data_IF_318623980374
#
_entry.id   IF_318623980374
#
_cell.length_a   1.000
_cell.length_b   1.000
_cell.length_c   1.000
_cell.angle_alpha   90.00
_cell.angle_beta   90.00
_cell.angle_gamma   90.00
#
_symmetry.space_group_name_H-M   'P 1'
#
loop_
_entity.id
_entity.type
_entity.pdbx_description
1 polymer ?
#
# COMPACT_ATOMS: atom_id res chain seq x y z
N UNK A 1 -27.62 4.64 7.94
CA UNK A 1 -26.45 3.80 7.13
C UNK A 1 -25.60 3.61 7.73
N UNK A 2 -24.70 4.81 8.11
CA UNK A 2 -23.23 4.19 9.02
C UNK A 2 -23.01 3.16 9.86
N UNK A 3 -24.78 3.26 10.65
CA UNK A 3 -24.39 2.17 11.99
C UNK A 3 -24.65 0.73 11.40
N UNK A 4 -25.57 0.63 10.22
CA UNK A 4 -25.43 -0.93 9.88
C UNK A 4 -24.17 -0.84 9.00
N UNK A 5 -23.58 -0.73 8.02
CA UNK A 5 -22.30 -0.88 7.66
C UNK A 5 -21.15 -1.23 8.97
N UNK A 6 -21.21 -0.12 10.43
CA UNK A 6 -20.32 -0.98 11.41
C UNK A 6 -20.96 -2.31 11.87
N UNK A 7 -21.96 -2.63 11.99
CA UNK A 7 -22.29 -3.74 12.65
C UNK A 7 -22.07 -4.79 11.59
N UNK A 8 -22.35 -4.42 10.44
CA UNK A 8 -21.85 -5.44 9.56
C UNK A 8 -20.12 -5.66 9.20
N UNK A 9 -20.09 -4.55 9.27
CA UNK A 9 -18.66 -5.22 9.49
C UNK A 9 -17.50 -5.41 11.24
N UNK A 10 -18.17 -5.45 12.07
CA UNK A 10 -18.26 -6.11 13.54
C UNK A 10 -19.10 -7.60 13.58
N UNK A 11 -20.06 -7.58 12.78
CA UNK A 11 -20.06 -9.46 12.56
C UNK A 11 -19.22 -9.96 11.50
N UNK A 12 -18.79 -9.92 10.60
CA UNK A 12 -17.65 -10.10 9.97
C UNK A 12 -15.97 -10.31 9.98
N UNK A 13 -15.84 -9.00 10.83
CA UNK A 13 -14.32 -8.88 11.41
C UNK A 13 -13.50 -10.33 11.41
N UNK A 14 -14.12 -11.37 12.18
CA UNK A 14 -13.20 -12.36 12.09
C UNK A 14 -13.18 -13.16 10.76
N UNK A 15 -13.88 -13.08 9.63
CA UNK A 15 -13.84 -13.27 8.02
C UNK A 15 -12.68 -12.36 7.78
N UNK A 16 -12.82 -11.42 7.93
CA UNK A 16 -12.10 -10.07 7.31
C UNK A 16 -10.73 -10.32 7.55
N UNK A 17 -10.31 -10.55 8.55
CA UNK A 17 -9.00 -10.93 9.40
C UNK A 17 -8.39 -12.48 9.15
N UNK A 18 -9.68 -13.31 8.71
CA UNK A 18 -8.92 -15.23 7.94
C UNK A 18 -8.69 -14.71 6.41
N UNK A 19 -8.85 -13.78 5.62
CA UNK A 19 -9.15 -13.32 4.36
C UNK A 19 -7.46 -12.67 4.35
N UNK A 20 -7.37 -11.82 5.34
CA UNK A 20 -6.58 -10.64 5.28
C UNK A 20 -4.69 -12.06 5.92
N UNK A 21 -5.35 -12.61 6.86
CA UNK A 21 -3.97 -13.52 7.08
C UNK A 21 -3.86 -14.64 6.20
N UNK A 22 -4.83 -14.94 5.22
CA UNK A 22 -4.71 -15.70 4.59
C UNK A 22 -4.03 -15.26 3.03
N UNK A 23 -3.96 -14.37 2.87
CA UNK A 23 -3.29 -13.42 1.88
C UNK A 23 -1.79 -13.68 2.11
N UNK A 24 -1.48 -12.81 3.40
CA UNK A 24 0.02 -13.07 3.74
C UNK A 24 0.14 -14.25 3.52
N UNK A 25 -0.37 -15.21 3.91
CA UNK A 25 0.56 -16.57 4.29
C UNK A 25 0.85 -16.81 2.54
N UNK A 26 -0.40 -16.68 1.41
CA UNK A 26 0.07 -16.83 0.32
C UNK A 26 1.07 -15.99 -0.20
N UNK A 27 1.05 -14.87 -0.08
CA UNK A 27 2.28 -14.10 -0.51
C UNK A 27 3.52 -14.26 -0.03
N UNK A 28 4.03 -15.34 1.45
CA UNK A 28 5.22 -15.64 1.97
C UNK A 28 5.96 -16.97 1.91
N UNK A 29 4.14 -17.55 1.58
CA UNK A 29 4.26 -19.58 1.46
C UNK A 29 5.74 -19.74 0.73
N UNK A 30 6.53 -20.05 0.40
CA UNK A 30 7.61 -20.35 -0.43
C UNK A 30 9.06 -20.05 -0.40
N UNK A 31 8.85 -18.98 0.53
CA UNK A 31 10.07 -17.71 0.56
C UNK A 31 10.70 -17.98 1.60
N UNK A 32 11.95 -18.09 1.33
CA UNK A 32 13.21 -18.39 2.28
C UNK A 32 13.09 -17.18 3.06
N UNK A 33 12.93 -16.09 3.00
CA UNK A 33 13.16 -14.98 3.39
C UNK A 33 12.19 -14.36 4.02
N UNK A 34 10.69 -14.86 3.98
CA UNK A 34 9.34 -15.01 4.11
C UNK A 34 8.63 -13.68 4.48
N UNK A 35 8.68 -13.10 5.42
CA UNK A 35 8.03 -11.84 6.22
C UNK A 35 8.79 -10.46 5.44
N UNK A 36 10.26 -11.20 5.34
CA UNK A 36 11.14 -9.94 5.16
C UNK A 36 11.21 -9.12 4.26
N UNK A 37 10.86 -9.88 2.89
CA UNK A 37 10.61 -9.08 2.19
C UNK A 37 9.62 -7.98 2.07
N UNK A 38 8.72 -7.92 2.54
CA UNK A 38 8.04 -6.90 2.66
C UNK A 38 9.07 -5.88 3.53
N UNK A 39 10.14 -5.57 3.75
CA UNK A 39 11.10 -4.66 4.30
C UNK A 39 12.03 -4.83 3.38
N UNK A 40 12.57 -5.50 3.15
CA UNK A 40 13.99 -5.93 1.97
C UNK A 40 14.09 -5.15 0.24
N UNK A 41 12.45 -5.38 -0.04
CA UNK A 41 12.13 -5.18 -1.44
C UNK A 41 12.37 -3.61 -1.42
N UNK A 42 11.17 -2.78 -0.67
CA UNK A 42 11.35 -1.64 -0.53
C UNK A 42 12.54 -0.83 -0.34
N UNK A 43 12.95 -1.73 0.42
CA UNK A 43 14.62 -0.71 1.09
C UNK A 43 15.71 -1.43 -0.10
N UNK A 44 15.22 -1.56 -1.22
CA UNK A 44 16.21 -2.71 -2.55
C UNK A 44 15.81 -1.43 -3.08
N UNK A 45 14.51 -1.26 -3.65
CA UNK A 45 14.02 -0.37 -4.47
C UNK A 45 14.34 0.98 -4.08
N UNK A 46 14.34 1.96 -2.83
CA UNK A 46 14.59 3.02 -2.52
C UNK A 46 16.17 3.71 -2.68
N UNK A 47 16.65 2.54 -2.37
CA UNK A 47 18.21 2.62 -2.48
C UNK A 47 18.51 2.74 -3.53
N UNK A 48 17.95 1.99 -4.55
CA UNK A 48 18.51 2.13 -5.83
C UNK A 48 18.00 2.92 -6.35
N UNK A 49 16.46 3.83 -6.46
CA UNK A 49 16.04 5.28 -6.74
C UNK A 49 17.51 6.25 -6.15
N UNK A 50 17.70 6.02 -4.63
CA UNK A 50 18.28 7.20 -4.34
C UNK A 50 19.57 7.21 -5.05
N UNK A 51 20.57 5.93 -5.40
CA UNK A 51 21.78 5.77 -6.33
C UNK A 51 21.01 6.40 -7.35
N UNK A 52 20.26 6.14 -8.26
CA UNK A 52 19.98 7.20 -9.72
C UNK A 52 19.91 8.24 -9.44
N UNK A 53 18.94 9.32 -8.41
CA UNK A 53 18.54 10.32 -8.13
C UNK A 53 19.76 11.16 -7.54
N UNK A 54 20.55 11.31 -7.18
CA UNK A 54 21.32 11.62 -6.72
C UNK A 54 22.61 11.74 -6.83
N UNK A 55 22.76 11.07 -8.05
CA UNK A 55 23.55 11.08 -8.99
C UNK A 55 23.84 11.69 -10.72
N UNK A 56 22.57 11.47 -10.76
CA UNK A 56 21.73 12.23 -12.05
C UNK A 56 21.25 13.25 -11.90
N UNK A 57 20.32 13.43 -11.28
CA UNK A 57 18.69 14.51 -10.62
C UNK A 57 19.82 15.46 -9.40
N UNK A 58 20.76 16.45 -9.37
CA UNK A 58 21.02 17.30 -8.20
C UNK A 58 20.17 18.58 -8.53
N UNK A 59 18.65 18.48 -7.97
CA UNK A 59 17.82 19.32 -7.77
C UNK A 59 18.06 19.81 -6.22
N UNK A 60 18.65 20.79 -6.42
CA UNK A 60 18.79 21.52 -5.12
C UNK A 60 17.61 22.09 -4.85
N UNK A 61 16.58 21.86 -3.79
CA UNK A 61 15.00 22.42 -3.16
C UNK A 61 15.93 22.98 -1.88
N UNK A 62 15.89 24.49 -1.93
CA UNK A 62 16.30 25.01 -0.89
C UNK A 62 15.08 24.48 0.57
N UNK A 63 15.72 23.97 1.55
CA UNK A 63 15.38 23.82 3.06
C UNK A 63 14.56 22.14 2.88
N UNK A 64 14.30 21.38 1.30
CA UNK A 64 14.16 20.12 1.75
C UNK A 64 15.10 19.26 0.70
N UNK A 65 15.38 17.89 1.29
CA UNK A 65 16.13 17.18 0.72
C UNK A 65 15.52 16.14 -0.27
N UNK A 66 15.69 16.57 -1.28
CA UNK A 66 14.47 16.20 -2.93
C UNK A 66 14.38 14.55 -2.76
N UNK A 67 15.26 13.82 -2.13
CA UNK A 67 15.23 12.45 -2.29
C UNK A 67 14.07 11.69 -1.19
N UNK A 68 14.27 12.40 -0.40
CA UNK A 68 12.76 12.14 1.11
C UNK A 68 11.17 12.86 0.18
N UNK A 69 11.87 13.77 -0.33
CA UNK A 69 10.24 14.34 -0.82
C UNK A 69 10.08 13.52 -2.08
N UNK A 70 10.75 13.11 -3.52
CA UNK A 70 10.39 12.01 -4.02
C UNK A 70 9.77 10.67 -3.29
N UNK A 71 10.77 10.10 -2.50
CA UNK A 71 10.00 8.75 -1.80
C UNK A 71 8.65 8.78 -1.07
N UNK A 72 8.71 10.08 -0.41
CA UNK A 72 7.21 9.89 0.17
C UNK A 72 6.02 10.11 -0.91
N UNK A 73 6.17 10.79 -2.08
CA UNK A 73 5.28 10.63 -3.16
C UNK A 73 5.40 8.90 -3.66
N UNK A 74 6.27 8.18 -3.69
CA UNK A 74 6.44 7.21 -4.75
C UNK A 74 6.22 5.96 -3.29
N UNK A 75 5.95 6.31 -2.36
CA UNK A 75 5.41 5.44 -1.01
C UNK A 75 3.88 5.31 -1.02
N UNK A 76 3.39 6.49 -0.91
CA UNK A 76 2.19 6.74 -1.07
C UNK A 76 1.26 5.70 -2.42
N UNK A 77 1.93 6.14 -3.82
CA UNK A 77 1.75 5.94 -4.90
C UNK A 77 1.62 4.37 -5.30
N UNK A 78 2.80 3.94 -4.73
CA UNK A 78 2.72 2.54 -4.12
C UNK A 78 2.00 1.49 -3.69
N UNK A 79 1.45 1.77 -2.63
CA UNK A 79 0.59 1.44 -1.79
C UNK A 79 -0.89 1.65 -2.56
N UNK A 80 -1.21 3.35 -3.34
CA UNK A 80 -2.38 2.90 -3.91
C UNK A 80 -2.36 1.94 -5.20
N UNK A 81 -1.08 1.89 -5.79
CA UNK A 81 -0.62 0.68 -7.00
C UNK A 81 -1.19 -0.76 -6.40
N UNK A 82 -0.75 -1.32 -5.51
CA UNK A 82 -0.53 -2.45 -5.23
C UNK A 82 -2.27 -2.63 -4.53
N UNK A 83 -2.69 -1.56 -3.24
CA UNK A 83 -4.01 -2.27 -3.47
C UNK A 83 -5.09 -1.92 -4.69
N UNK A 84 -5.11 -1.13 -5.59
CA UNK A 84 -6.02 -1.14 -6.43
C UNK A 84 -5.96 -2.05 -7.41
N UNK A 85 -4.82 -2.91 -8.12
CA UNK A 85 -4.19 -3.91 -8.44
C UNK A 85 -5.06 -5.14 -7.66
N UNK A 86 -4.82 -5.54 -6.22
CA UNK A 86 -5.42 -6.48 -5.66
C UNK A 86 -6.93 -6.62 -5.54
N UNK A 87 -7.45 -5.46 -5.76
CA UNK A 87 -8.95 -5.30 -5.97
C UNK A 87 -9.56 -5.85 -6.91
N UNK A 88 -8.41 -5.67 -8.42
CA UNK A 88 -9.43 -5.91 -9.68
C UNK A 88 -9.77 -7.35 -9.10
N UNK A 89 -8.94 -8.33 -8.96
CA UNK A 89 -8.93 -9.47 -8.82
C UNK A 89 -10.15 -10.37 -7.72
N UNK A 90 -10.49 -9.13 -6.95
CA UNK A 90 -10.75 -9.81 -5.53
C UNK A 90 -11.84 -10.91 -5.34
N UNK A 91 -12.87 -10.29 -6.05
CA UNK A 91 -14.23 -10.99 -6.53
C UNK A 91 -13.78 -12.51 -7.53
N UNK A 92 -13.44 -12.04 -8.48
CA UNK A 92 -12.96 -12.76 -9.56
C UNK A 92 -12.12 -14.32 -8.61
N UNK A 93 -11.31 -13.42 -8.33
CA UNK A 93 -10.30 -15.00 -7.40
C UNK A 93 -10.97 -15.94 -6.51
N UNK A 94 -11.61 -15.35 -6.15
CA UNK A 94 -12.71 -15.74 -4.99
C UNK A 94 -13.64 -16.52 -5.08
N UNK A 95 -14.25 -16.85 -6.36
CA UNK A 95 -15.58 -17.12 -6.99
C UNK A 95 -15.88 -18.58 -6.06
N UNK A 96 -14.90 -19.53 -5.94
CA UNK A 96 -14.95 -20.79 -5.52
C UNK A 96 -15.18 -20.84 -4.05
N UNK A 97 -14.72 -19.44 -2.90
CA UNK A 97 -15.48 -19.26 -1.57
C UNK A 97 -16.95 -18.92 -1.96
N UNK A 98 -17.03 -17.88 -2.40
CA UNK A 98 -18.65 -16.75 -2.56
C UNK A 98 -19.71 -18.24 -3.03
N UNK A 99 -19.20 -19.17 -3.75
CA UNK A 99 -20.35 -20.01 -4.11
C UNK A 99 -20.07 -21.64 -3.30
N UNK A 100 -19.65 -21.10 -2.25
CA UNK A 100 -19.67 -22.55 -1.28
C UNK A 100 -20.33 -21.75 0.06
N UNK A 101 -20.35 -21.00 0.52
CA UNK A 101 -20.91 -19.88 1.75
C UNK A 101 -21.43 -18.58 1.84
N UNK A 102 -22.34 -18.37 2.27
CA UNK A 102 -22.91 -17.18 1.93
C UNK A 102 -22.55 -15.62 2.54
N UNK A 103 -21.56 -15.09 1.57
CA UNK A 103 -20.86 -13.69 2.38
C UNK A 103 -21.14 -12.68 1.56
N UNK A 104 -20.81 -11.69 2.37
CA UNK A 104 -21.13 -10.08 1.54
C UNK A 104 -19.82 -9.80 0.55
N UNK A 105 -19.98 -9.66 -0.77
CA UNK A 105 -19.32 -9.53 -2.17
C UNK A 105 -18.11 -8.48 -1.59
N UNK A 106 -18.50 -7.12 -0.81
CA UNK A 106 -18.00 -6.01 -0.44
C UNK A 106 -16.59 -6.21 0.48
N UNK A 107 -16.60 -7.84 0.97
CA UNK A 107 -15.45 -8.32 1.89
C UNK A 107 -14.31 -8.41 1.61
N UNK A 108 -14.43 -8.84 0.39
CA UNK A 108 -13.11 -9.03 -0.45
C UNK A 108 -12.52 -8.00 -0.59
N UNK A 109 -12.78 -7.02 -1.76
CA UNK A 109 -11.82 -6.16 -1.57
C UNK A 109 -11.46 -4.93 -0.69
N UNK A 110 -12.25 -4.89 0.48
CA UNK A 110 -12.17 -4.38 1.90
C UNK A 110 -10.89 -4.99 2.21
N UNK A 111 -11.13 -6.44 2.39
CA UNK A 111 -9.49 -7.26 2.66
C UNK A 111 -8.72 -7.26 2.15
N UNK A 112 -8.42 -6.75 0.74
CA UNK A 112 -7.38 -6.84 -0.31
C UNK A 112 -6.33 -4.78 0.09
N UNK A 113 -7.56 -4.05 0.40
CA UNK A 113 -7.23 -2.76 0.83
C UNK A 113 -6.51 -2.85 1.93
N UNK A 114 -7.23 -3.46 3.34
CA UNK A 114 -6.48 -3.70 4.36
C UNK A 114 -5.16 -4.31 3.86
N UNK A 115 -5.10 -5.33 3.40
CA UNK A 115 -3.55 -6.08 3.40
C UNK A 115 -2.38 -5.25 2.94
N UNK A 116 -2.91 -4.57 1.76
CA UNK A 116 -2.00 -3.78 1.42
C UNK A 116 -1.45 -2.12 2.14
N UNK A 117 -2.73 -2.17 3.28
CA UNK A 117 -2.26 -1.01 4.31
C UNK A 117 -1.53 -1.49 4.88
N UNK A 118 -1.39 -2.64 5.81
CA UNK A 118 -0.45 -3.41 6.59
C UNK A 118 1.04 -3.67 5.79
N UNK A 119 0.88 -3.73 3.99
CA UNK A 119 2.14 -4.26 4.04
C UNK A 119 2.84 -2.33 3.36
N UNK A 120 2.18 -1.33 3.43
CA UNK A 120 2.46 -0.05 3.26
C UNK A 120 3.04 0.47 4.95
N UNK A 121 2.27 -0.22 6.10
CA UNK A 121 3.30 0.02 7.12
C UNK A 121 4.49 -0.41 7.53
N UNK A 122 4.69 -1.72 6.68
CA UNK A 122 6.16 -2.31 6.90
C UNK A 122 7.21 -1.83 5.89
N UNK A 123 6.71 -0.81 5.13
CA UNK A 123 7.41 0.09 4.11
C UNK A 123 7.81 1.33 4.80
N UNK A 124 6.98 2.42 5.87
CA UNK A 124 7.54 2.96 6.78
C UNK A 124 8.70 2.69 7.22
N UNK A 125 9.45 1.53 8.02
CA UNK A 125 10.38 0.73 8.41
C UNK A 125 11.97 1.51 7.22
N UNK A 126 12.22 1.04 6.44
CA UNK A 126 13.15 1.32 5.71
C UNK A 126 13.11 3.15 5.24
N UNK A 127 11.59 3.59 4.87
CA UNK A 127 11.74 4.50 4.67
C UNK A 127 12.31 5.84 5.99
N UNK A 128 11.58 5.65 6.82
CA UNK A 128 12.38 6.26 8.25
C UNK A 128 13.44 6.16 8.25
N UNK A 129 14.59 4.72 7.72
CA UNK A 129 15.37 4.46 8.22
C UNK A 129 16.40 5.41 7.19
N UNK A 130 16.24 5.48 5.70
CA UNK A 130 16.43 6.20 4.59
C UNK A 130 16.81 7.97 5.41
N UNK A 131 15.38 8.23 5.93
CA UNK A 131 15.33 9.77 6.46
C UNK A 131 16.48 9.69 7.60
N UNK A 132 16.67 9.18 8.15
CA UNK A 132 18.03 8.80 9.39
C UNK A 132 19.56 8.96 8.52
N UNK A 133 19.48 7.79 7.36
CA UNK A 133 20.69 8.14 6.84
C UNK A 133 21.01 9.35 5.98
N UNK A 134 20.02 9.81 5.53
CA UNK A 134 20.06 10.37 4.07
C UNK A 134 20.42 12.17 5.05
N UNK A 135 20.70 12.86 6.13
CA UNK A 135 21.50 13.54 6.91
C UNK A 135 22.28 14.37 5.74
N UNK A 136 22.27 15.39 5.22
CA UNK A 136 23.49 16.00 4.32
C UNK A 136 24.12 16.89 5.22
N UNK A 137 25.27 16.31 5.77
CA UNK A 137 26.52 16.89 7.01
C UNK A 137 27.22 17.65 5.90
N UNK A 138 26.94 18.15 4.78
CA UNK A 138 27.51 19.26 3.81
C UNK A 138 26.35 20.59 4.39
N UNK A 139 25.40 20.22 4.30
CA UNK A 139 23.84 21.00 4.42
C UNK A 139 24.04 21.44 6.48
N UNK A 140 24.44 20.73 7.14
CA UNK A 140 23.84 21.70 8.38
C UNK A 140 23.13 20.69 8.63
N UNK A 141 22.13 20.30 7.87
CA UNK A 141 20.82 19.85 8.23
C UNK A 141 20.69 18.31 8.26
N UNK A 142 20.92 18.02 9.91
CA UNK A 142 20.43 16.86 10.55
C UNK A 142 18.84 16.73 10.26
N UNK A 143 19.11 15.75 9.34
CA UNK A 143 17.44 15.02 9.51
C UNK A 143 16.35 14.85 10.74
N UNK A 144 16.25 15.76 11.10
CA UNK A 144 15.40 15.78 12.61
C UNK A 144 14.37 15.25 12.28
N UNK A 145 13.77 14.48 12.51
CA UNK A 145 12.66 13.72 13.11
C UNK A 145 11.53 15.36 13.35
N UNK A 146 10.92 15.75 12.31
CA UNK A 146 10.10 16.67 12.38
C UNK A 146 8.55 16.53 12.95
N UNK A 147 8.10 17.17 13.55
CA UNK A 147 6.55 17.18 14.75
C UNK A 147 5.93 17.18 12.95
N UNK A 148 5.98 17.40 11.50
CA UNK A 148 5.33 17.15 10.73
C UNK A 148 5.17 15.90 10.04
N UNK A 149 5.86 14.63 10.68
CA UNK A 149 5.70 13.76 10.56
C UNK A 149 4.99 12.80 11.18
N UNK A 150 4.17 13.84 12.22
CA UNK A 150 2.73 13.70 12.70
C UNK A 150 1.37 13.17 11.85
N UNK A 151 1.45 13.75 10.82
CA UNK A 151 0.50 13.87 9.87
C UNK A 151 0.41 12.80 8.77
N UNK A 152 1.38 11.93 9.32
CA UNK A 152 1.63 10.44 8.44
C UNK A 152 0.38 10.02 8.21
N UNK A 153 0.21 9.13 9.67
CA UNK A 153 -0.86 8.41 9.63
C UNK A 153 -2.67 9.59 9.54
N UNK A 154 -2.65 10.53 9.32
CA UNK A 154 -3.52 11.28 8.79
C UNK A 154 -3.80 11.22 7.16
N UNK A 155 -2.72 11.44 6.68
CA UNK A 155 -2.20 11.38 5.26
C UNK A 155 -2.61 9.71 4.56
N UNK A 156 -1.98 8.98 5.66
CA UNK A 156 -2.00 7.29 5.49
C UNK A 156 -3.99 6.86 5.29
N UNK A 157 -4.82 7.58 6.26
CA UNK A 157 -6.18 7.51 6.26
C UNK A 157 -6.90 8.03 5.44
N UNK A 158 -6.87 9.41 5.24
CA UNK A 158 -7.29 9.64 3.54
C UNK A 158 -7.28 9.09 2.33
N UNK A 159 -5.81 8.48 1.90
CA UNK A 159 -4.99 7.20 1.07
C UNK A 159 -6.16 6.37 0.95
N UNK A 160 -6.32 5.79 2.13
CA UNK A 160 -6.70 4.35 2.69
C UNK A 160 -8.42 4.71 2.19
N UNK A 161 -8.98 5.81 2.42
CA UNK A 161 -10.03 5.85 2.46
C UNK A 161 -10.61 6.06 0.48
N UNK A 162 -9.77 7.04 -0.20
CA UNK A 162 -9.45 7.14 -1.26
C UNK A 162 -9.83 5.61 -2.33
N UNK A 163 -8.40 5.03 -1.81
CA UNK A 163 -8.29 3.47 -2.49
C UNK A 163 -9.27 2.35 -2.08
N UNK A 164 -10.12 2.67 -0.98
CA UNK A 164 -10.96 1.45 -1.07
C UNK A 164 -12.18 1.88 -1.90
N UNK A 165 -12.45 3.24 -1.91
CA UNK A 165 -13.71 3.90 -2.78
C UNK A 165 -13.33 3.35 -4.46
N UNK A 166 -12.04 3.58 -4.61
CA UNK A 166 -11.77 3.10 -5.84
C UNK A 166 -11.58 1.52 -6.46
N UNK A 167 -11.12 0.77 -5.09
CA UNK A 167 -11.02 -0.22 -5.31
C UNK A 167 -12.44 -1.02 -5.26
N UNK A 168 -13.32 -0.27 -4.70
CA UNK A 168 -14.50 -1.02 -5.05
C UNK A 168 -15.34 -0.84 -6.29
N UNK A 169 -15.21 0.01 -7.15
CA UNK A 169 -15.22 0.44 -8.27
C UNK A 169 -14.76 -0.67 -9.39
N UNK A 170 -13.63 -0.35 -9.18
CA UNK A 170 -12.51 -1.70 -9.80
C UNK A 170 -12.55 -2.86 -10.18
N UNK A 171 -13.12 -3.59 -8.54
CA UNK A 171 -13.80 -4.86 -8.33
C UNK A 171 -15.07 -5.00 -9.16
N UNK A 172 -16.05 -4.60 -9.15
CA UNK A 172 -17.25 -4.47 -9.61
C UNK A 172 -17.09 -4.80 -10.97
N UNK A 173 -16.12 -3.48 -11.79
CA UNK A 173 -16.26 -3.19 -12.70
C UNK A 173 -15.49 -4.45 -13.84
N UNK A 174 -14.34 -5.11 -13.25
CA UNK A 174 -13.60 -6.22 -13.64
C UNK A 174 -14.56 -7.47 -13.50
N UNK A 175 -15.77 -7.68 -12.85
CA UNK A 175 -16.63 -8.90 -12.41
C UNK A 175 -17.19 -9.01 -14.39
N UNK A 176 -17.53 -7.38 -14.65
CA UNK A 176 -17.85 -7.49 -15.99
C UNK A 176 -17.22 -7.48 -17.17
N UNK A 177 -16.09 -6.49 -16.90
CA UNK A 177 -14.89 -6.03 -18.44
C UNK A 177 -13.73 -6.66 -17.54
N UNK A 178 -13.50 -7.88 -18.29
CA UNK A 178 -12.19 -8.46 -17.78
C UNK A 178 -10.80 -7.14 -18.11
N UNK A 179 -10.71 -7.05 -19.08
CA UNK A 179 -10.27 -6.04 -19.80
C UNK A 179 -9.32 -4.40 -19.33
N UNK A 180 -10.40 -4.19 -18.17
CA UNK A 180 -10.58 -3.35 -17.46
C UNK A 180 -8.92 -3.60 -16.41
N UNK A 181 -8.35 -4.94 -16.16
CA UNK A 181 -7.16 -5.10 -15.63
C UNK A 181 -6.11 -4.90 -16.35
N UNK A 182 -5.80 -4.55 -17.91
CA UNK A 182 -4.90 -4.20 -18.18
C UNK A 182 -4.86 -2.72 -18.98
N UNK A 183 -6.23 -1.96 -19.02
CA UNK A 183 -6.11 -0.82 -19.04
C UNK A 183 -5.78 0.16 -17.81
N UNK A 184 -6.05 -0.63 -16.89
CA UNK A 184 -5.65 -0.15 -15.39
C UNK A 184 -4.15 -0.36 -15.28
N UNK A 185 -3.36 -1.31 -15.44
CA UNK A 185 -2.30 -1.40 -15.54
C UNK A 185 -1.51 -0.19 -16.46
N UNK A 186 -2.02 0.23 -17.45
CA UNK A 186 -1.23 1.14 -18.62
C UNK A 186 -1.33 2.67 -17.91
N UNK A 187 -2.27 2.34 -16.71
CA UNK A 187 -3.10 3.86 -16.22
C UNK A 187 -2.43 4.15 -15.19
N UNK A 188 -1.51 3.28 -14.17
CA UNK A 188 -0.75 2.87 -13.48
C UNK A 188 0.73 3.27 -13.54
#
# INVERSE_FOLDING_TARGET
MIKKILYSLKKYKFLLNQLIMRDFKVKYKRSALGVLWSILYPLLMMSVMALIFSNMFKFNMEGVNYLVYLMSGLLIFNYFSEATNNCLTSITGNFSLINKVYMPKYIFPLAKCLFAGINFLFTLIPFFLIILLSGDPAAGTKCTINIWYLYLPYVFLCALMFTIGIGYILSTVTVFLRDVIYIWGILL
#
